data_IF_677324505973
#
_entry.id   IF_677324505973
#
_cell.length_a   1.000
_cell.length_b   1.000
_cell.length_c   1.000
_cell.angle_alpha   90.00
_cell.angle_beta   90.00
_cell.angle_gamma   90.00
#
_symmetry.space_group_name_H-M   'P 1'
#
loop_
_entity.id
_entity.type
_entity.pdbx_description
1 polymer ?
#
# COMPACT_ATOMS: atom_id res chain seq x y z
N UNK A 1 20.09 4.46 -17.25
CA UNK A 1 19.25 5.18 -18.80
C UNK A 1 18.41 3.81 -18.95
N UNK A 2 16.98 4.17 -19.42
CA UNK A 2 16.69 5.16 -19.70
C UNK A 2 15.23 5.73 -19.22
N UNK A 3 15.03 7.07 -19.56
CA UNK A 3 13.54 7.98 -19.14
C UNK A 3 13.00 7.52 -20.54
N UNK A 4 11.69 7.02 -20.49
CA UNK A 4 10.77 7.29 -21.05
C UNK A 4 9.93 7.55 -19.72
N UNK A 5 9.47 8.61 -19.68
CA UNK A 5 8.27 9.52 -19.20
C UNK A 5 7.17 9.54 -20.33
N UNK A 6 6.40 8.33 -20.02
CA UNK A 6 5.24 8.20 -20.17
C UNK A 6 4.18 9.41 -20.27
N UNK A 7 4.07 10.59 -21.29
CA UNK A 7 3.12 11.45 -21.51
C UNK A 7 1.70 10.89 -20.54
N UNK A 8 1.19 11.47 -19.74
CA UNK A 8 -0.19 11.29 -18.97
C UNK A 8 0.12 10.80 -17.24
N UNK A 9 0.74 11.54 -16.63
CA UNK A 9 1.09 11.59 -15.21
C UNK A 9 1.00 12.66 -14.52
N UNK A 10 0.20 13.63 -14.95
CA UNK A 10 -0.06 14.70 -14.20
C UNK A 10 -0.45 14.60 -12.95
N UNK A 11 0.32 14.61 -11.72
CA UNK A 11 -0.39 13.68 -10.60
C UNK A 11 -0.04 13.54 -9.64
N UNK A 12 1.58 12.66 -10.33
CA UNK A 12 2.82 11.27 -9.83
C UNK A 12 3.30 12.01 -8.85
N UNK A 13 3.74 11.27 -7.60
CA UNK A 13 4.96 11.37 -6.49
C UNK A 13 5.77 10.73 -7.15
N UNK A 14 6.43 11.22 -7.26
CA UNK A 14 8.39 9.96 -7.77
C UNK A 14 8.79 9.98 -6.43
N UNK A 15 9.66 8.77 -6.33
CA UNK A 15 10.36 8.21 -5.26
C UNK A 15 11.58 7.75 -6.08
N UNK A 16 13.08 7.79 -5.20
CA UNK A 16 13.94 6.70 -5.64
C UNK A 16 13.43 5.17 -5.05
N UNK A 17 13.22 4.69 -5.90
CA UNK A 17 12.91 3.16 -5.42
C UNK A 17 14.50 2.40 -4.76
N UNK A 18 14.46 1.29 -3.93
CA UNK A 18 15.62 0.49 -3.03
C UNK A 18 15.36 -0.64 -4.05
N UNK A 19 16.67 -1.26 -4.02
CA UNK A 19 16.59 -2.61 -4.59
C UNK A 19 16.58 -3.89 -3.40
N UNK A 20 16.33 -2.90 -2.05
CA UNK A 20 15.63 -4.26 -1.52
C UNK A 20 15.28 -3.78 -0.45
N UNK A 21 13.81 -3.68 0.39
CA UNK A 21 12.82 -3.48 1.34
C UNK A 21 13.33 -4.29 2.64
N UNK A 22 13.15 -3.88 4.35
CA UNK A 22 12.89 -4.12 4.99
C UNK A 22 11.38 -4.86 5.12
N UNK A 23 10.71 -5.69 6.23
CA UNK A 23 9.34 -5.86 6.08
C UNK A 23 8.71 -4.66 6.90
N UNK A 24 9.65 -3.42 8.00
CA UNK A 24 8.89 -1.96 8.37
C UNK A 24 8.88 -1.46 7.39
N UNK A 25 9.86 -1.65 5.98
CA UNK A 25 9.79 -0.35 4.83
C UNK A 25 8.61 -0.92 4.06
N UNK A 26 8.76 -2.15 3.65
CA UNK A 26 7.57 -2.72 3.11
C UNK A 26 6.42 -2.20 3.82
N UNK A 27 5.68 -2.50 4.91
CA UNK A 27 4.93 -1.88 6.09
C UNK A 27 4.35 -0.30 4.99
N UNK A 28 5.70 0.39 5.54
CA UNK A 28 5.50 2.17 5.58
C UNK A 28 5.36 2.10 3.88
N UNK A 29 5.64 1.52 3.22
CA UNK A 29 5.48 1.78 1.32
C UNK A 29 4.16 1.49 1.21
N UNK A 30 3.46 0.27 1.54
CA UNK A 30 2.25 -0.08 1.56
C UNK A 30 1.40 1.15 2.27
N UNK A 31 1.41 1.55 3.42
CA UNK A 31 0.65 3.12 4.19
C UNK A 31 1.11 3.94 2.89
N UNK A 32 2.28 4.60 2.50
CA UNK A 32 2.24 5.48 1.59
C UNK A 32 1.13 5.58 0.39
N UNK A 33 1.40 4.22 -0.04
CA UNK A 33 0.59 3.94 -1.40
C UNK A 33 -1.05 4.08 -1.04
N UNK A 34 -1.62 3.68 -0.28
CA UNK A 34 -2.81 4.21 0.44
C UNK A 34 -3.08 5.66 0.28
N UNK A 35 -1.64 6.30 0.50
CA UNK A 35 -2.23 7.46 1.07
C UNK A 35 -3.29 8.81 -0.46
N UNK A 36 -2.84 8.52 -1.27
CA UNK A 36 -3.59 9.21 -2.42
C UNK A 36 -5.10 9.21 -2.03
N UNK A 37 -5.36 7.66 -2.16
CA UNK A 37 -6.81 6.83 -2.35
C UNK A 37 -7.60 7.41 -0.90
N UNK A 38 -6.94 7.59 0.20
CA UNK A 38 -7.54 7.84 1.42
C UNK A 38 -7.69 9.32 1.59
N UNK A 39 -6.77 10.19 1.13
CA UNK A 39 -6.94 11.48 0.77
C UNK A 39 -7.93 12.10 -0.22
N UNK A 40 -7.89 11.61 -1.57
CA UNK A 40 -9.26 11.75 -2.51
C UNK A 40 -10.90 11.34 -1.67
N UNK A 41 -10.83 10.37 -1.00
CA UNK A 41 -11.60 9.88 0.03
C UNK A 41 -12.25 11.22 0.82
N UNK A 42 -11.04 11.81 1.62
CA UNK A 42 -11.04 12.58 2.74
C UNK A 42 -11.90 13.68 2.16
N UNK A 43 -11.15 14.27 1.27
CA UNK A 43 -11.53 15.46 0.39
C UNK A 43 -12.63 15.82 -0.19
N UNK A 44 -13.00 14.95 -1.01
CA UNK A 44 -13.90 14.44 -2.32
C UNK A 44 -14.83 13.91 -2.10
N UNK A 45 -15.22 13.23 -1.34
CA UNK A 45 -16.26 12.08 -0.62
C UNK A 45 -16.20 10.31 -1.72
N UNK A 46 -15.16 10.47 -2.61
CA UNK A 46 -15.09 9.57 -3.33
C UNK A 46 -13.37 9.66 -4.05
N UNK A 47 -13.08 8.23 -4.87
CA UNK A 47 -11.71 8.41 -4.63
C UNK A 47 -11.87 7.68 -6.43
N UNK A 48 -11.09 8.37 -7.31
CA UNK A 48 -11.12 8.10 -9.17
C UNK A 48 -9.69 8.16 -9.51
N UNK A 49 -9.26 6.29 -9.55
CA UNK A 49 -8.00 6.49 -10.24
C UNK A 49 -7.02 5.20 -9.75
N UNK A 50 -7.73 4.83 -8.37
CA UNK A 50 -6.81 3.55 -8.21
C UNK A 50 -6.75 2.08 -8.36
N UNK A 51 -7.78 2.10 -9.18
CA UNK A 51 -8.19 0.73 -9.92
C UNK A 51 -7.05 0.19 -11.10
N UNK A 52 -6.36 0.96 -11.44
CA UNK A 52 -5.39 0.54 -12.37
C UNK A 52 -3.94 0.29 -12.16
N UNK A 53 -3.19 0.74 -11.21
CA UNK A 53 -1.83 0.90 -10.73
C UNK A 53 -1.59 0.39 -9.21
N UNK A 54 -2.56 0.83 -8.17
CA UNK A 54 -2.23 0.81 -6.66
C UNK A 54 -3.04 -1.30 -6.19
N UNK A 55 -3.79 -1.22 -6.97
CA UNK A 55 -4.53 -3.10 -6.44
C UNK A 55 -3.33 -3.85 -6.72
N UNK A 56 -2.86 -3.92 -7.96
CA UNK A 56 -1.80 -4.80 -8.31
C UNK A 56 -0.35 -4.79 -7.04
N UNK A 57 -0.13 -3.67 -6.93
CA UNK A 57 0.76 -3.40 -6.04
C UNK A 57 0.99 -3.63 -4.55
N UNK A 58 -0.54 -3.24 -3.74
CA UNK A 58 -1.02 -3.92 -2.44
C UNK A 58 -1.29 -5.61 -2.52
N UNK A 59 -1.30 -5.95 -3.32
CA UNK A 59 -1.56 -7.50 -3.18
C UNK A 59 -0.09 -7.88 -3.63
N UNK A 60 1.20 -7.25 -4.37
CA UNK A 60 2.32 -7.96 -4.23
C UNK A 60 3.01 -7.44 -3.15
N UNK A 61 2.63 -5.95 -2.81
CA UNK A 61 3.38 -5.67 -1.15
C UNK A 61 2.86 -6.76 0.54
N UNK A 62 1.40 -7.52 0.08
CA UNK A 62 1.07 -7.89 0.82
C UNK A 62 1.55 -9.31 1.20
N UNK A 63 1.43 -9.31 -0.35
CA UNK A 63 2.20 -11.02 -0.91
C UNK A 63 3.45 -11.33 0.21
N UNK A 64 4.57 -10.56 -0.51
CA UNK A 64 5.73 -10.21 0.49
C UNK A 64 5.95 -10.35 1.70
N UNK A 65 4.83 -9.25 2.41
CA UNK A 65 4.56 -9.22 3.96
C UNK A 65 4.56 -10.62 4.36
N UNK A 66 3.57 -10.97 3.95
CA UNK A 66 2.90 -12.56 4.76
C UNK A 66 4.00 -13.47 4.46
N UNK A 67 4.41 -13.80 3.35
CA UNK A 67 5.87 -14.44 3.31
C UNK A 67 6.77 -14.28 4.28
N UNK A 68 7.19 -13.33 4.21
CA UNK A 68 8.48 -13.00 5.29
C UNK A 68 7.60 -13.07 7.02
N UNK A 69 6.25 -13.05 6.97
CA UNK A 69 6.30 -13.01 8.87
C UNK A 69 6.34 -14.26 9.08
N UNK A 70 6.97 -14.24 10.10
CA UNK A 70 7.00 -15.36 11.66
C UNK A 70 5.46 -16.48 11.47
N UNK A 71 4.50 -15.93 11.79
CA UNK A 71 3.57 -16.38 12.13
C UNK A 71 3.06 -17.51 10.54
N UNK A 72 3.28 -17.48 9.41
CA UNK A 72 3.12 -17.77 8.20
C UNK A 72 4.31 -19.15 8.31
N UNK A 73 5.56 -18.11 8.10
CA UNK A 73 6.81 -19.77 8.52
C UNK A 73 6.35 -20.70 9.62
N UNK A 74 6.13 -20.27 10.98
CA UNK A 74 5.07 -21.20 11.58
C UNK A 74 4.24 -22.24 11.69
N UNK A 75 3.48 -22.06 10.58
CA UNK A 75 2.37 -22.87 9.81
C UNK A 75 2.66 -24.24 9.63
N UNK A 76 2.22 -25.23 10.28
CA UNK A 76 2.47 -26.45 9.29
C UNK A 76 1.93 -26.39 8.39
N UNK A 77 3.01 -27.48 7.38
CA UNK A 77 3.01 -27.32 5.80
C UNK A 77 1.48 -27.68 5.22
N UNK A 78 0.70 -28.58 5.73
CA UNK A 78 -0.67 -29.46 5.64
C UNK A 78 -1.34 -28.18 5.50
N UNK A 79 -1.74 -26.90 6.45
CA UNK A 79 -2.12 -26.23 7.30
C UNK A 79 -2.16 -24.80 6.10
N UNK A 80 -1.36 -24.63 5.49
CA UNK A 80 -0.55 -23.81 4.61
C UNK A 80 -1.39 -23.42 3.31
N UNK A 81 -2.77 -23.69 3.41
CA UNK A 81 -3.92 -23.46 2.49
C UNK A 81 -3.86 -21.85 1.81
N UNK A 82 -4.11 -22.09 0.30
CA UNK A 82 -4.15 -20.53 -0.21
C UNK A 82 -5.30 -19.69 0.19
N UNK A 83 -6.74 -19.86 0.98
CA UNK A 83 -7.49 -19.08 1.58
C UNK A 83 -6.72 -18.83 2.82
N UNK A 84 -6.02 -19.44 3.56
CA UNK A 84 -5.30 -19.27 5.00
C UNK A 84 -4.16 -17.83 4.18
N UNK A 85 -3.43 -18.16 3.21
CA UNK A 85 -2.72 -17.27 2.60
C UNK A 85 -3.48 -15.86 2.53
N UNK A 86 -4.17 -16.10 2.02
CA UNK A 86 -5.02 -14.65 1.06
C UNK A 86 -5.92 -14.36 2.48
N UNK A 87 -6.40 -14.59 3.26
CA UNK A 87 -6.97 -14.17 4.58
C UNK A 87 -5.58 -13.71 5.58
N UNK A 88 -4.46 -13.62 5.96
CA UNK A 88 -3.31 -13.01 6.19
C UNK A 88 -2.75 -11.91 5.23
N UNK A 89 -2.68 -11.79 3.85
CA UNK A 89 -2.48 -10.80 3.20
C UNK A 89 -3.76 -10.10 3.09
N UNK A 90 -4.43 -10.14 2.82
CA UNK A 90 -6.20 -9.33 3.26
C UNK A 90 -6.03 -8.38 4.69
N UNK A 91 -5.82 -8.65 5.75
CA UNK A 91 -5.32 -8.96 7.22
C UNK A 91 -4.06 -7.48 7.37
N UNK A 92 -2.97 -7.61 6.10
CA UNK A 92 -2.42 -7.45 5.97
C UNK A 92 -2.49 -5.44 5.29
N UNK A 93 -3.22 -5.75 4.42
CA UNK A 93 -4.08 -4.81 3.09
C UNK A 93 -5.18 -3.71 4.18
N UNK A 94 -5.69 -4.52 5.30
CA UNK A 94 -6.38 -3.71 5.45
C UNK A 94 -6.08 -2.49 6.74
N UNK A 95 -4.44 -2.82 7.21
CA UNK A 95 -4.33 -2.75 8.43
C UNK A 95 -3.27 -1.43 7.83
N UNK A 96 -2.47 -1.54 6.68
CA UNK A 96 -2.15 -0.33 6.22
C UNK A 96 -3.12 0.38 5.90
N UNK A 97 -4.31 0.19 5.14
CA UNK A 97 -5.59 1.03 4.78
C UNK A 97 -5.91 1.75 6.08
N UNK A 98 -5.93 0.91 7.55
CA UNK A 98 -6.52 1.86 8.25
C UNK A 98 -5.31 2.91 9.05
N UNK A 99 -4.25 2.45 8.81
CA UNK A 99 -3.19 3.18 9.10
C UNK A 99 -2.77 4.79 8.05
N UNK A 100 -3.07 4.62 6.96
CA UNK A 100 -2.90 5.45 6.07
C UNK A 100 -4.05 6.70 6.66
N UNK A 101 -5.36 6.14 6.78
CA UNK A 101 -6.23 6.65 7.62
C UNK A 101 -6.38 7.87 8.37
N UNK A 102 -5.35 7.25 9.92
CA UNK A 102 -5.30 7.18 11.06
C UNK A 102 -4.21 8.89 10.60
N UNK A 103 -2.84 8.25 9.60
CA UNK A 103 -2.00 9.46 9.42
C UNK A 103 -2.54 10.34 9.12
N UNK A 104 -3.48 10.84 7.48
CA UNK A 104 -4.27 11.57 7.64
C UNK A 104 -5.07 12.18 7.98
N UNK A 105 -5.89 11.97 9.01
CA UNK A 105 -6.81 12.00 9.64
C UNK A 105 -6.16 13.06 10.74
N UNK A 106 -4.57 12.60 11.54
CA UNK A 106 -4.08 13.72 12.05
C UNK A 106 -3.79 14.88 12.06
N UNK A 107 -3.14 14.38 10.09
CA UNK A 107 -2.64 15.96 9.51
C UNK A 107 -3.91 16.74 8.42
N UNK A 108 -5.09 16.39 8.95
CA UNK A 108 -5.79 16.73 8.08
C UNK A 108 -6.26 18.02 7.67
N UNK A 109 -5.65 18.86 8.90
CA UNK A 109 -5.67 20.74 8.52
C UNK A 109 -4.55 21.03 7.74
N UNK A 110 -3.22 20.42 7.74
CA UNK A 110 -2.17 20.58 6.66
C UNK A 110 -2.03 20.30 5.82
N UNK A 111 -3.24 19.07 5.01
CA UNK A 111 -3.43 18.59 3.93
C UNK A 111 -4.15 19.56 2.86
N UNK A 112 -5.16 20.08 3.74
CA UNK A 112 -6.19 21.30 3.05
C UNK A 112 -5.13 22.59 2.46
N UNK A 113 -3.73 22.85 2.88
CA UNK A 113 -2.77 24.16 2.82
C UNK A 113 -1.72 23.43 1.69
N UNK A 114 -2.03 22.23 1.20
CA UNK A 114 -1.33 21.66 0.09
C UNK A 114 -1.68 21.61 -1.38
N UNK A 115 -3.37 21.76 -1.62
CA UNK A 115 -3.71 21.54 -2.36
C UNK A 115 -4.29 22.94 -3.25
#
# INVERSE_FOLDING_TARGET
>A
MTNRATANADGATFYWDRKRYTRKQLKANMVVSFGGMVAERMLFGQSIGHTGGDLPEWNTIGEKLVRQSRAWRQIPAGHRTPARFANMKRRCIKAAHAKAVAVLTWYFKEMEKVN
#
